data_IF_199133365559
#
_entry.id   IF_199133365559
#
_cell.length_a   1.000
_cell.length_b   1.000
_cell.length_c   1.000
_cell.angle_alpha   90.00
_cell.angle_beta   90.00
_cell.angle_gamma   90.00
#
_symmetry.space_group_name_H-M   'P 1'
#
loop_
_entity.id
_entity.type
_entity.pdbx_description
1 polymer ?
#
# COMPACT_ATOMS: atom_id res chain seq x y z
N UNK A 1 10.36 -19.08 -24.58
CA UNK A 1 9.86 -17.36 -24.68
C UNK A 1 10.42 -16.85 -26.53
N UNK A 2 9.72 -16.33 -26.98
CA UNK A 2 10.59 -15.35 -28.01
C UNK A 2 10.77 -13.91 -27.72
N UNK A 3 12.30 -14.30 -28.00
CA UNK A 3 13.23 -13.18 -27.97
C UNK A 3 12.27 -11.55 -27.97
N UNK A 4 11.65 -11.44 -28.99
CA UNK A 4 11.07 -10.19 -29.73
C UNK A 4 10.08 -9.65 -28.59
N UNK A 5 9.13 -10.77 -27.95
CA UNK A 5 8.01 -10.27 -26.85
C UNK A 5 8.77 -10.03 -25.40
N UNK A 6 10.37 -10.83 -25.20
CA UNK A 6 10.75 -10.44 -23.93
C UNK A 6 10.87 -8.69 -24.02
N UNK A 7 11.98 -8.56 -25.50
CA UNK A 7 12.48 -6.70 -25.43
C UNK A 7 11.00 -6.42 -25.32
N UNK A 8 10.17 -6.62 -26.25
CA UNK A 8 8.74 -5.68 -25.88
C UNK A 8 8.28 -5.34 -24.91
N UNK A 9 8.60 -6.81 -23.47
CA UNK A 9 7.87 -6.76 -22.21
C UNK A 9 8.85 -5.77 -21.53
N UNK A 10 10.18 -5.48 -22.14
CA UNK A 10 11.35 -5.03 -21.08
C UNK A 10 11.22 -3.43 -21.38
N UNK A 11 11.44 -3.47 -22.63
CA UNK A 11 11.31 -1.84 -23.39
C UNK A 11 9.87 -1.18 -22.70
N UNK A 12 8.70 -1.60 -22.72
CA UNK A 12 7.38 -1.05 -22.06
C UNK A 12 7.93 -1.06 -20.60
N UNK A 13 7.70 -2.04 -19.67
CA UNK A 13 8.18 -1.69 -18.32
C UNK A 13 9.51 -0.35 -18.73
N UNK A 14 10.35 -0.29 -18.92
CA UNK A 14 11.41 0.70 -18.68
C UNK A 14 10.71 2.04 -18.88
N UNK A 15 9.69 2.26 -19.34
CA UNK A 15 9.10 3.39 -20.48
C UNK A 15 7.76 3.44 -19.15
N UNK A 16 7.46 3.00 -18.58
CA UNK A 16 6.71 2.79 -17.31
C UNK A 16 7.28 3.12 -15.96
N UNK A 17 8.08 2.36 -15.47
CA UNK A 17 8.57 2.48 -14.49
C UNK A 17 9.69 3.26 -14.28
N UNK A 18 10.86 3.03 -15.82
CA UNK A 18 11.33 4.24 -14.81
C UNK A 18 11.72 5.41 -15.48
N UNK A 19 10.74 5.87 -16.57
CA UNK A 19 11.05 7.39 -17.53
C UNK A 19 9.64 7.52 -17.22
N UNK A 20 8.17 7.34 -16.24
CA UNK A 20 7.18 8.03 -15.37
C UNK A 20 6.25 7.66 -16.50
N UNK A 21 6.04 7.42 -18.32
CA UNK A 21 5.02 7.49 -18.87
C UNK A 21 3.73 6.70 -18.48
N UNK A 22 2.57 7.49 -18.72
CA UNK A 22 1.57 7.01 -18.45
C UNK A 22 1.09 5.75 -19.23
N UNK A 23 0.19 4.90 -19.57
CA UNK A 23 0.12 3.56 -20.14
C UNK A 23 -0.63 4.64 -21.70
N UNK A 24 -1.13 5.39 -21.84
CA UNK A 24 -1.51 6.19 -22.67
C UNK A 24 -0.37 6.75 -23.43
N UNK A 25 1.01 7.24 -22.81
CA UNK A 25 1.86 7.84 -23.95
C UNK A 25 2.34 6.66 -24.25
N UNK A 26 2.66 5.42 -23.51
CA UNK A 26 3.05 4.35 -23.93
C UNK A 26 2.43 3.65 -25.33
N UNK A 27 1.59 4.19 -25.36
CA UNK A 27 0.10 3.48 -26.51
C UNK A 27 0.57 4.08 -27.70
N UNK A 28 0.95 5.12 -27.61
CA UNK A 28 1.16 6.06 -28.53
C UNK A 28 2.42 5.95 -29.28
N UNK A 29 3.67 6.02 -28.10
CA UNK A 29 5.02 5.65 -28.43
C UNK A 29 5.18 4.61 -29.20
N UNK A 30 4.65 3.60 -28.50
CA UNK A 30 4.53 1.90 -29.09
C UNK A 30 4.04 1.65 -30.13
N UNK A 31 2.56 2.72 -30.48
CA UNK A 31 1.84 2.38 -31.36
C UNK A 31 1.17 0.62 -31.81
N UNK A 32 0.73 0.92 -30.50
CA UNK A 32 0.22 -0.10 -29.95
C UNK A 32 -1.06 0.17 -28.80
N UNK A 33 -2.02 -0.77 -28.39
CA UNK A 33 -3.47 0.22 -28.00
C UNK A 33 -3.21 0.14 -26.44
N UNK A 34 -3.62 0.90 -25.59
CA UNK A 34 -3.61 1.23 -24.27
C UNK A 34 -3.68 -0.43 -22.98
N UNK A 35 -4.84 -1.10 -23.76
CA UNK A 35 -5.07 -2.26 -23.14
C UNK A 35 -3.51 -2.76 -23.75
N UNK A 36 -3.37 -3.13 -24.32
CA UNK A 36 -2.08 -4.04 -25.08
C UNK A 36 -1.42 -3.75 -24.09
N UNK A 37 -0.68 -2.59 -24.15
CA UNK A 37 0.31 -1.65 -23.16
C UNK A 37 -0.16 -2.55 -21.32
N UNK A 38 -1.28 -2.27 -20.84
CA UNK A 38 -1.47 -2.93 -19.33
C UNK A 38 -1.17 -4.18 -19.42
N UNK A 39 -2.03 -5.29 -20.74
CA UNK A 39 -1.38 -6.63 -20.45
C UNK A 39 -0.23 -7.13 -20.68
N UNK A 40 0.80 -6.44 -21.63
CA UNK A 40 2.06 -6.50 -21.37
C UNK A 40 2.86 -6.32 -19.63
N UNK A 41 2.34 -5.23 -19.15
CA UNK A 41 3.10 -4.95 -18.08
C UNK A 41 2.69 -5.53 -17.14
N UNK A 42 1.16 -6.20 -17.00
CA UNK A 42 0.89 -7.19 -16.10
C UNK A 42 1.74 -8.69 -16.30
N UNK A 43 2.09 -9.66 -17.41
CA UNK A 43 2.69 -10.17 -18.27
C UNK A 43 4.18 -10.31 -17.32
N UNK A 44 4.73 -8.72 -18.07
CA UNK A 44 6.34 -9.11 -16.99
C UNK A 44 6.25 -8.92 -15.32
N UNK A 45 5.27 -8.63 -14.94
CA UNK A 45 5.28 -8.91 -13.47
C UNK A 45 4.83 -10.51 -13.44
N UNK A 46 3.80 -11.19 -13.73
CA UNK A 46 3.37 -12.57 -13.68
C UNK A 46 4.82 -13.33 -14.14
N UNK A 47 5.47 -12.86 -14.83
CA UNK A 47 6.94 -13.28 -15.23
C UNK A 47 8.07 -13.41 -14.96
N UNK A 48 8.36 -12.49 -13.25
CA UNK A 48 8.94 -11.47 -12.59
C UNK A 48 10.61 -11.32 -13.62
N UNK A 49 9.84 -10.69 -14.53
CA UNK A 49 10.53 -9.60 -15.98
C UNK A 49 10.81 -8.30 -14.86
N UNK A 50 9.57 -7.88 -14.34
CA UNK A 50 9.42 -6.75 -13.34
C UNK A 50 9.50 -7.46 -11.84
N UNK A 51 10.25 -6.78 -10.70
CA UNK A 51 10.07 -6.86 -9.35
C UNK A 51 9.89 -5.60 -8.95
N UNK A 52 8.74 -5.28 -8.29
CA UNK A 52 8.65 -3.87 -7.23
C UNK A 52 8.90 -4.55 -5.84
N UNK A 53 10.07 -3.47 -5.33
CA UNK A 53 10.33 -3.26 -4.23
C UNK A 53 9.73 -2.28 -3.50
N UNK A 54 8.69 -2.29 -2.28
CA UNK A 54 8.66 -1.40 -1.54
C UNK A 54 9.37 -0.80 -0.31
N UNK A 55 9.62 0.07 0.17
CA UNK A 55 10.34 0.10 1.55
C UNK A 55 9.53 1.00 2.41
N UNK A 56 8.46 -0.12 3.05
CA UNK A 56 7.61 0.63 3.91
C UNK A 56 8.20 0.63 5.46
N UNK A 57 8.81 1.44 5.95
CA UNK A 57 9.13 1.52 7.05
C UNK A 57 8.27 1.30 8.33
N UNK A 58 6.78 1.35 7.77
CA UNK A 58 5.86 0.45 8.91
C UNK A 58 5.45 -0.78 8.58
N UNK A 59 6.19 -1.29 7.56
CA UNK A 59 5.84 -2.77 7.10
C UNK A 59 5.78 -3.57 8.26
N UNK A 60 6.34 -4.01 9.34
CA UNK A 60 6.66 -4.48 10.45
C UNK A 60 4.88 -4.39 11.28
N UNK A 61 4.55 -3.21 11.24
CA UNK A 61 3.59 -2.87 11.98
C UNK A 61 2.33 -3.15 11.61
N UNK A 62 2.24 -2.74 10.18
CA UNK A 62 1.76 -3.22 9.76
C UNK A 62 1.26 -4.55 9.57
N UNK A 63 2.40 -5.77 9.01
CA UNK A 63 2.55 -6.98 9.43
C UNK A 63 2.09 -7.76 10.53
N UNK A 64 2.56 -7.59 11.44
CA UNK A 64 2.00 -7.63 13.14
C UNK A 64 0.19 -7.29 12.89
N UNK A 65 0.13 -6.09 12.84
CA UNK A 65 -1.48 -5.42 13.10
C UNK A 65 -2.30 -6.62 12.32
N UNK A 66 -1.92 -7.20 11.20
CA UNK A 66 -2.93 -7.70 10.05
C UNK A 66 -2.31 -9.57 10.77
N UNK A 67 -1.56 -10.15 11.16
CA UNK A 67 -1.36 -11.21 11.95
C UNK A 67 -2.17 -11.33 13.55
N UNK A 68 -1.99 -10.34 14.34
CA UNK A 68 -3.45 -10.09 15.29
C UNK A 68 -4.66 -10.09 14.70
N UNK A 69 -5.06 -9.17 13.44
CA UNK A 69 -6.44 -9.08 12.96
C UNK A 69 -7.01 -10.18 12.66
N UNK A 70 -6.32 -10.98 11.84
CA UNK A 70 -6.44 -12.17 11.34
C UNK A 70 -6.41 -13.45 12.63
N UNK A 71 -5.69 -13.67 13.39
CA UNK A 71 -5.39 -14.36 14.66
C UNK A 71 -6.55 -14.63 15.64
N UNK A 72 -6.73 -13.34 16.21
CA UNK A 72 -8.28 -12.89 17.04
C UNK A 72 -9.45 -12.18 16.23
N UNK A 73 -9.06 -12.94 15.34
CA UNK A 73 -10.65 -11.92 14.44
C UNK A 73 -10.66 -10.51 14.87
N UNK A 74 -10.75 -9.82 14.90
CA UNK A 74 -10.16 -8.51 15.20
C UNK A 74 -11.18 -7.45 14.02
N UNK A 75 -12.19 -6.47 14.71
CA UNK A 75 -12.48 -5.82 13.65
C UNK A 75 -11.21 -4.73 12.84
N UNK A 76 -10.54 -4.30 13.35
CA UNK A 76 -9.83 -3.64 13.66
C UNK A 76 -8.26 -3.76 14.29
N UNK A 77 -7.02 -3.26 13.40
CA UNK A 77 -5.82 -3.48 14.61
C UNK A 77 -4.94 -2.50 14.04
N UNK A 78 -4.17 -1.20 15.55
CA UNK A 78 -2.75 -0.59 14.99
C UNK A 78 -1.77 -1.09 16.04
N UNK A 79 -0.88 -1.46 14.98
CA UNK A 79 0.35 -0.84 15.81
C UNK A 79 1.19 -0.31 15.85
N UNK A 80 1.55 0.50 16.96
CA UNK A 80 2.52 1.58 17.27
C UNK A 80 3.84 1.40 17.30
N UNK A 81 5.12 1.42 16.65
CA UNK A 81 6.02 1.46 16.98
C UNK A 81 6.52 2.75 18.41
N UNK A 82 6.82 2.32 19.78
CA UNK A 82 7.01 3.24 20.88
C UNK A 82 8.74 3.10 21.04
N UNK A 83 9.81 2.56 20.22
CA UNK A 83 11.23 2.64 20.64
C UNK A 83 12.01 3.57 21.38
N UNK A 84 11.82 4.55 20.79
CA UNK A 84 12.26 6.22 20.89
C UNK A 84 11.03 7.09 21.48
N UNK A 85 9.77 6.72 21.61
CA UNK A 85 8.77 7.78 21.91
C UNK A 85 8.05 7.52 23.42
N UNK A 86 7.54 8.59 23.89
CA UNK A 86 6.41 8.71 25.15
C UNK A 86 4.96 7.67 24.22
N UNK A 87 5.25 6.76 24.76
CA UNK A 87 4.00 5.47 24.50
C UNK A 87 2.43 6.13 24.99
N UNK A 88 2.03 6.75 26.22
CA UNK A 88 0.37 7.43 26.04
C UNK A 88 0.46 8.57 24.63
N UNK A 89 1.21 9.43 24.95
CA UNK A 89 1.53 10.40 24.02
C UNK A 89 1.07 9.83 22.67
N UNK A 90 2.31 8.96 21.53
CA UNK A 90 1.77 8.65 20.84
C UNK A 90 0.64 7.59 20.22
N UNK A 91 0.36 6.70 21.21
CA UNK A 91 -1.20 6.75 21.48
C UNK A 91 -2.20 7.58 21.23
N UNK A 92 -2.48 8.30 21.92
CA UNK A 92 -3.36 9.64 22.17
C UNK A 92 -3.15 10.54 20.89
N UNK A 93 -2.26 10.35 20.22
CA UNK A 93 -2.36 11.61 18.89
C UNK A 93 -2.66 9.95 17.69
N UNK A 94 -2.10 9.02 17.73
CA UNK A 94 -2.79 8.00 16.19
C UNK A 94 -4.28 8.03 16.81
N UNK A 95 -4.94 8.37 18.42
CA UNK A 95 -6.26 7.52 18.41
C UNK A 95 -7.30 9.16 17.75
N UNK A 96 -6.48 9.67 18.21
CA UNK A 96 -7.29 11.33 17.80
C UNK A 96 -7.65 11.31 16.27
N UNK A 97 -6.65 11.09 15.30
CA UNK A 97 -6.57 10.59 14.13
C UNK A 97 -7.61 9.51 13.52
N UNK A 98 -7.78 8.82 14.30
CA UNK A 98 -8.77 7.68 14.14
C UNK A 98 -10.32 7.99 14.29
N UNK A 99 -10.25 8.40 15.52
CA UNK A 99 -11.67 8.97 15.57
C UNK A 99 -11.99 10.45 14.72
N UNK A 100 -11.08 11.52 14.77
CA UNK A 100 -11.59 12.45 13.68
C UNK A 100 -12.13 12.12 12.39
N UNK A 101 -11.73 10.58 12.01
CA UNK A 101 -11.57 10.66 10.69
C UNK A 101 -13.03 9.26 10.53
N UNK A 102 -13.40 8.60 11.90
CA UNK A 102 -14.07 7.24 11.63
C UNK A 102 -15.64 8.02 12.36
N UNK A 103 -15.47 9.20 13.59
CA UNK A 103 -16.89 9.56 14.19
C UNK A 103 -17.52 10.52 12.84
N UNK A 104 -18.91 10.29 12.82
CA UNK A 104 -19.71 11.00 12.19
C UNK A 104 -20.97 11.84 13.25
N UNK A 105 -21.50 12.84 12.93
CA UNK A 105 -22.42 13.25 13.63
C UNK A 105 -23.93 12.60 14.08
N UNK A 106 -23.99 12.44 15.02
CA UNK A 106 -24.90 11.25 15.42
C UNK A 106 -24.23 10.21 16.08
N UNK A 107 -23.54 9.97 15.92
CA UNK A 107 -22.39 8.54 16.74
C UNK A 107 -22.52 8.96 18.67
N UNK A 108 -23.09 7.97 19.42
CA UNK A 108 -22.52 7.92 20.65
C UNK A 108 -20.85 7.32 21.18
N UNK A 109 -20.14 8.43 21.74
CA UNK A 109 -18.82 7.82 22.11
C UNK A 109 -18.74 7.46 23.26
N UNK A 110 -18.73 6.15 23.76
CA UNK A 110 -18.65 5.67 25.37
C UNK A 110 -17.40 5.77 26.24
N UNK A 111 -16.96 6.59 26.81
CA UNK A 111 -15.33 6.19 27.58
C UNK A 111 -15.63 6.14 28.63
N UNK A 112 -14.35 5.01 28.82
CA UNK A 112 -13.86 4.63 30.45
C UNK A 112 -13.19 5.14 30.76
N UNK A 113 -12.92 5.15 31.94
CA UNK A 113 -11.20 5.54 32.86
C UNK A 113 -10.30 4.76 32.73
N UNK A 114 -9.05 5.73 32.27
CA UNK A 114 -7.73 5.05 32.42
C UNK A 114 -6.58 5.93 31.37
N UNK A 115 -5.38 5.65 32.11
CA UNK A 115 -4.64 6.53 31.09
C UNK A 115 -4.06 6.38 30.14
N UNK A 116 -4.67 5.59 29.59
CA UNK A 116 -4.70 4.75 28.01
C UNK A 116 -6.18 5.24 27.05
N UNK A 117 -7.02 5.05 27.95
CA UNK A 117 -8.62 5.73 27.09
C UNK A 117 -8.61 7.31 27.10
N UNK A 118 -9.43 7.40 26.23
CA UNK A 118 -9.73 9.33 25.85
C UNK A 118 -10.47 9.38 26.61
#
# INVERSE_FOLDING_TARGET
MNSSRLKLMIEISKLYYLDGLSQNEISKKMYISRPQVSRILSEAREKNIVSITVNDPFSEEYRIANLLKNKYKLLDVMVIDTTEKDPPKEIAEQISRIISSKVCNGDYIGIAAGKTCI
#
